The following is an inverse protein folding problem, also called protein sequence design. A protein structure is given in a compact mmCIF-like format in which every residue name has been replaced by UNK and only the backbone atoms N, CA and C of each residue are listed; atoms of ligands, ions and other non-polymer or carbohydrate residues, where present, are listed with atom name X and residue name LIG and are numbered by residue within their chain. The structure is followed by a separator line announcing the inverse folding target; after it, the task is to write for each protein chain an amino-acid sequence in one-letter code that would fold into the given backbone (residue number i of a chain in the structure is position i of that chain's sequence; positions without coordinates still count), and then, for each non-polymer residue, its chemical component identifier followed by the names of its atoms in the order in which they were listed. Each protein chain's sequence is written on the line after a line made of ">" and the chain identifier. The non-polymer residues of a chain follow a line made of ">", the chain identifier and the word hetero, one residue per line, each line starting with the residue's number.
data_IF_088079633183
#
_entry.id   IF_088079633183
#
_cell.length_a   1.000
_cell.length_b   1.000
_cell.length_c   1.000
_cell.angle_alpha   90.00
_cell.angle_beta   90.00
_cell.angle_gamma   90.00
#
_symmetry.space_group_name_H-M   'P 1'
#
loop_
_entity.id
_entity.type
_entity.pdbx_description
1 polymer ?
#
# COMPACT_ATOMS: atom_id res chain seq x y z
N UNK A 1 12.74 -13.84 2.74
CA UNK A 1 13.67 -15.08 1.95
C UNK A 1 13.15 -15.82 0.54
N UNK A 2 14.24 -15.42 -0.28
CA UNK A 2 13.40 -16.20 -1.36
C UNK A 2 13.74 -17.78 -1.03
N UNK A 3 12.89 -19.13 -1.85
CA UNK A 3 12.98 -20.30 -1.95
C UNK A 3 13.01 -20.91 -3.00
N UNK A 4 13.60 -21.61 -3.66
CA UNK A 4 13.44 -22.27 -4.82
C UNK A 4 13.47 -24.08 -4.85
N UNK A 5 12.36 -24.23 -5.18
CA UNK A 5 11.82 -25.40 -5.14
C UNK A 5 11.86 -26.38 -6.59
N UNK A 6 12.31 -27.46 -6.61
CA UNK A 6 12.63 -28.50 -7.87
C UNK A 6 11.40 -29.09 -7.75
N UNK A 7 10.83 -29.07 -8.93
CA UNK A 7 9.65 -30.69 -8.84
C UNK A 7 9.77 -30.85 -10.01
N UNK A 8 9.84 -32.15 -10.48
CA UNK A 8 9.42 -33.07 -11.71
C UNK A 8 7.96 -33.24 -11.99
N UNK A 9 7.21 -32.37 -13.27
CA UNK A 9 5.82 -32.54 -13.22
C UNK A 9 5.48 -34.23 -13.64
N UNK A 10 4.41 -34.34 -13.91
CA UNK A 10 3.87 -35.79 -14.05
C UNK A 10 4.19 -36.07 -15.76
N UNK A 11 4.58 -35.21 -16.60
CA UNK A 11 5.09 -35.20 -18.26
C UNK A 11 6.45 -35.62 -17.75
N UNK A 12 7.39 -35.41 -16.86
CA UNK A 12 8.79 -35.70 -16.80
C UNK A 12 9.72 -33.96 -16.72
N UNK A 13 9.33 -32.95 -16.57
CA UNK A 13 9.64 -32.39 -16.94
C UNK A 13 10.44 -31.54 -15.56
N UNK A 14 11.41 -30.87 -15.49
CA UNK A 14 12.07 -30.17 -14.28
C UNK A 14 11.39 -28.80 -14.53
N UNK A 15 10.91 -28.12 -13.74
CA UNK A 15 10.29 -27.03 -13.12
C UNK A 15 10.72 -26.68 -11.47
N UNK A 16 11.43 -25.37 -11.62
CA UNK A 16 11.74 -24.78 -10.78
C UNK A 16 10.59 -23.73 -10.20
N UNK A 17 10.28 -23.85 -9.09
CA UNK A 17 9.19 -22.76 -8.36
C UNK A 17 9.95 -22.06 -7.38
N UNK A 18 10.05 -20.85 -7.25
CA UNK A 18 10.08 -19.93 -6.53
C UNK A 18 9.30 -19.32 -5.49
N UNK A 19 9.35 -18.94 -4.45
CA UNK A 19 8.70 -18.67 -3.36
C UNK A 19 9.28 -17.78 -3.06
N UNK A 20 8.80 -16.24 -2.25
CA UNK A 20 9.49 -14.85 -1.80
C UNK A 20 8.41 -14.69 -1.15
N UNK A 21 9.09 -14.63 0.48
CA UNK A 21 8.27 -14.60 1.84
C UNK A 21 9.07 -13.76 2.41
N UNK A 22 8.65 -11.91 2.73
CA UNK A 22 8.72 -11.12 2.80
C UNK A 22 8.05 -10.37 4.21
N UNK A 23 8.47 -9.98 5.24
CA UNK A 23 7.52 -9.32 6.15
C UNK A 23 7.10 -8.49 5.65
N UNK A 24 5.58 -8.15 5.74
CA UNK A 24 4.52 -7.10 5.09
C UNK A 24 4.65 -7.05 3.92
N UNK A 25 4.67 -8.37 3.28
CA UNK A 25 4.19 -8.42 1.64
C UNK A 25 3.61 -9.60 1.45
N UNK A 26 2.65 -10.01 0.49
CA UNK A 26 2.03 -11.08 0.14
C UNK A 26 3.04 -11.79 -0.31
N UNK A 27 2.94 -12.92 -0.18
CA UNK A 27 3.43 -14.32 -0.66
C UNK A 27 3.33 -14.41 -2.18
N UNK A 28 4.76 -14.17 -2.79
CA UNK A 28 5.02 -13.62 -4.59
C UNK A 28 5.31 -15.38 -4.83
N UNK A 29 4.85 -16.30 -5.49
CA UNK A 29 5.21 -17.51 -6.35
C UNK A 29 5.37 -17.85 -7.96
N UNK A 30 6.11 -17.89 -8.29
CA UNK A 30 6.78 -17.88 -10.00
C UNK A 30 7.17 -19.76 -10.12
N UNK A 31 6.79 -20.49 -11.16
CA UNK A 31 7.66 -21.37 -11.67
C UNK A 31 7.96 -21.25 -13.22
N UNK A 32 9.69 -21.83 -13.06
CA UNK A 32 10.26 -21.97 -14.27
C UNK A 32 10.81 -22.89 -14.79
N UNK A 33 11.30 -22.94 -15.89
CA UNK A 33 11.78 -24.54 -16.94
C UNK A 33 13.40 -24.51 -16.24
N UNK A 34 13.88 -22.93 -16.72
CA UNK A 34 15.26 -23.02 -16.13
C UNK A 34 15.51 -22.53 -14.71
N UNK A 35 17.01 -22.95 -13.89
CA UNK A 35 16.87 -22.49 -12.78
C UNK A 35 17.83 -21.54 -13.00
N UNK A 36 18.46 -21.13 -13.73
CA UNK A 36 18.79 -19.50 -14.18
C UNK A 36 18.00 -18.44 -14.14
N UNK A 37 16.85 -18.46 -14.68
CA UNK A 37 15.54 -17.98 -14.80
C UNK A 37 14.90 -17.68 -13.47
N UNK A 38 14.93 -18.80 -12.47
CA UNK A 38 14.32 -18.48 -11.21
C UNK A 38 14.88 -17.73 -10.50
N UNK A 39 16.30 -17.64 -10.44
CA UNK A 39 17.28 -17.52 -9.31
C UNK A 39 17.53 -15.81 -9.72
N UNK A 40 17.31 -15.41 -11.47
CA UNK A 40 16.84 -14.42 -11.72
C UNK A 40 16.09 -13.59 -11.11
N UNK A 41 14.47 -14.28 -11.58
CA UNK A 41 13.62 -13.68 -11.36
C UNK A 41 13.32 -13.53 -9.86
N UNK A 42 14.13 -14.56 -9.00
CA UNK A 42 14.28 -14.61 -7.42
C UNK A 42 14.93 -13.32 -7.03
N UNK A 43 16.20 -12.95 -7.45
CA UNK A 43 16.85 -11.44 -7.18
C UNK A 43 15.89 -10.41 -7.75
N UNK A 44 15.63 -10.45 -8.86
CA UNK A 44 15.10 -8.80 -9.15
C UNK A 44 14.05 -8.70 -8.32
N UNK A 45 12.83 -9.83 -8.41
CA UNK A 45 11.84 -9.73 -7.29
C UNK A 45 11.74 -9.34 -5.84
N UNK A 46 12.81 -10.39 -5.68
CA UNK A 46 13.50 -9.65 -4.01
C UNK A 46 13.86 -8.52 -3.46
N UNK A 47 14.67 -7.98 -4.69
CA UNK A 47 15.84 -6.81 -4.58
C UNK A 47 14.53 -5.69 -5.10
N UNK A 48 13.33 -5.69 -5.98
CA UNK A 48 11.82 -4.49 -6.29
C UNK A 48 11.13 -4.94 -5.05
N UNK A 49 10.85 -5.81 -3.99
CA UNK A 49 10.33 -5.29 -3.13
C UNK A 49 11.18 -4.88 -2.03
N UNK A 50 12.22 -5.30 -2.09
CA UNK A 50 13.26 -4.41 -0.74
C UNK A 50 13.32 -3.34 -0.95
N UNK A 51 13.53 -2.53 -2.26
CA UNK A 51 13.46 -1.23 -2.55
C UNK A 51 11.86 -0.66 -2.70
N UNK A 52 10.59 -1.36 -1.85
CA UNK A 52 9.65 -0.41 -2.00
C UNK A 52 8.95 -0.50 -3.43
N UNK A 53 9.37 -0.91 -4.48
CA UNK A 53 8.73 -0.86 -5.73
C UNK A 53 7.80 -1.99 -6.26
N UNK A 54 7.99 -2.61 -5.69
CA UNK A 54 7.34 -4.18 -6.04
C UNK A 54 5.36 -3.98 -5.86
N UNK A 55 5.23 -3.15 -4.67
CA UNK A 55 3.87 -2.55 -4.99
C UNK A 55 3.75 -1.17 -5.39
N UNK A 56 4.47 -0.50 -5.90
CA UNK A 56 4.31 0.84 -6.85
C UNK A 56 3.46 0.56 -8.04
N UNK A 57 1.96 -0.32 -8.02
CA UNK A 57 1.31 -0.69 -8.67
C UNK A 57 1.15 0.37 -9.87
N UNK A 58 0.86 0.03 -11.25
CA UNK A 58 0.79 0.74 -12.30
C UNK A 58 -0.59 1.63 -12.07
N UNK A 59 -1.66 1.61 -11.12
CA UNK A 59 -2.47 2.36 -10.21
C UNK A 59 -1.93 3.14 -9.86
N UNK A 60 -1.29 3.25 -8.64
CA UNK A 60 -0.74 3.84 -7.44
C UNK A 60 0.40 5.35 -8.62
N UNK A 61 0.85 4.69 -9.21
CA UNK A 61 1.44 5.66 -10.59
C UNK A 61 0.46 6.60 -11.13
N UNK A 62 -0.27 6.11 -11.15
CA UNK A 62 -1.89 6.86 -12.10
C UNK A 62 -2.63 7.68 -11.23
N UNK A 63 -2.70 7.09 -10.20
CA UNK A 63 -3.64 8.02 -9.21
C UNK A 63 -3.49 8.75 -8.44
N UNK A 64 -3.62 10.29 -7.94
CA UNK A 64 -3.60 10.52 -6.96
C UNK A 64 -3.82 10.13 -5.63
N UNK A 65 -3.59 10.87 -4.43
CA UNK A 65 -4.36 10.64 -2.87
C UNK A 65 -5.85 11.49 -3.23
N UNK A 66 -5.82 12.36 -3.66
CA UNK A 66 -7.25 12.72 -3.85
C UNK A 66 -7.81 11.72 -4.90
N UNK A 67 -8.15 11.56 -5.89
CA UNK A 67 -8.35 10.73 -7.09
C UNK A 67 -9.20 9.16 -6.00
N UNK A 68 -8.12 8.59 -4.92
CA UNK A 68 -8.35 7.48 -3.91
C UNK A 68 -9.43 8.09 -2.63
N UNK A 69 -9.03 9.30 -2.35
CA UNK A 69 -9.78 9.85 -0.68
C UNK A 69 -11.38 10.15 -1.09
N UNK A 70 -11.47 10.29 -2.78
CA UNK A 70 -12.99 10.90 -3.44
C UNK A 70 -13.82 9.61 -3.66
N UNK A 71 -13.11 7.94 -4.25
CA UNK A 71 -13.46 7.07 -4.19
C UNK A 71 -13.90 6.17 -2.96
N UNK A 72 -12.79 6.13 -2.13
CA UNK A 72 -13.31 5.80 -0.54
C UNK A 72 -14.45 7.05 -0.26
N UNK A 73 -14.73 7.77 -0.36
CA UNK A 73 -15.70 8.52 0.09
C UNK A 73 -17.29 8.30 -0.80
N UNK A 74 -17.00 8.39 -1.83
CA UNK A 74 -18.48 7.77 -2.69
C UNK A 74 -18.81 6.25 -2.41
N UNK A 75 -17.68 5.18 -2.14
CA UNK A 75 -18.47 3.50 -1.93
C UNK A 75 -18.00 3.24 -0.87
N UNK A 76 -17.71 3.92 0.42
CA UNK A 76 -17.96 3.53 1.68
C UNK A 76 -18.29 4.53 2.82
N UNK A 77 -18.40 5.74 2.69
CA UNK A 77 -18.71 6.92 3.64
C UNK A 77 -20.22 6.67 3.25
N UNK A 78 -20.79 6.59 1.88
CA UNK A 78 -22.01 6.65 1.66
C UNK A 78 -23.04 5.53 2.20
N UNK A 79 -22.17 3.96 2.46
CA UNK A 79 -22.78 3.09 3.23
C UNK A 79 -23.16 3.33 4.57
N UNK A 80 -22.34 4.38 5.06
CA UNK A 80 -22.19 4.35 6.58
C UNK A 80 -22.83 5.09 7.70
N UNK A 81 -23.40 5.42 8.64
CA UNK A 81 -24.52 5.98 9.30
C UNK A 81 -24.13 6.98 10.29
N UNK A 82 -23.88 7.81 10.34
CA UNK A 82 -23.51 8.97 11.24
C UNK A 82 -22.59 9.43 12.09
N UNK A 83 -21.51 8.62 11.99
CA UNK A 83 -20.44 8.73 12.74
C UNK A 83 -19.49 8.92 11.94
N UNK A 84 -19.41 9.30 10.28
CA UNK A 84 -18.38 9.55 9.29
C UNK A 84 -18.21 11.17 9.02
N UNK A 85 -18.99 12.02 9.89
CA UNK A 85 -18.04 13.51 9.40
C UNK A 85 -17.11 14.21 10.11
N UNK A 86 -16.39 13.61 11.05
CA UNK A 86 -15.02 13.67 11.56
C UNK A 86 -14.25 13.25 10.36
N UNK A 87 -14.31 11.74 9.56
CA UNK A 87 -13.44 11.26 8.98
C UNK A 87 -13.80 12.02 7.58
N UNK A 88 -14.33 12.51 7.12
CA UNK A 88 -14.58 13.17 5.87
C UNK A 88 -14.19 14.82 6.44
N UNK A 89 -14.24 15.43 7.85
CA UNK A 89 -13.23 16.46 7.69
C UNK A 89 -11.74 16.07 7.84
N UNK A 90 -11.40 14.94 7.89
CA UNK A 90 -10.18 14.48 8.38
C UNK A 90 -9.79 13.78 6.57
N UNK A 91 -10.12 13.51 5.90
CA UNK A 91 -9.87 13.55 4.36
C UNK A 91 -9.91 14.56 3.31
N UNK A 92 -11.30 15.04 3.74
CA UNK A 92 -10.79 16.71 3.03
C UNK A 92 -9.33 16.95 3.49
N UNK A 93 -9.02 17.96 4.93
CA UNK A 93 -7.54 18.12 5.12
C UNK A 93 -6.83 17.29 4.42
N UNK A 94 -6.44 16.23 4.33
CA UNK A 94 -5.48 14.92 3.71
C UNK A 94 -5.26 15.21 2.12
N UNK A 95 -6.20 15.90 1.68
CA UNK A 95 -6.38 15.91 -0.10
C UNK A 95 -6.49 17.13 -0.38
N UNK A 96 -6.59 18.10 0.82
CA UNK A 96 -6.54 19.75 0.46
C UNK A 96 -4.42 19.32 0.95
N UNK A 97 -3.94 18.60 2.00
CA UNK A 97 -1.96 19.16 1.56
C UNK A 97 -1.82 18.13 1.21
N UNK A 98 -2.03 16.63 0.76
CA UNK A 98 -1.28 15.63 -0.02
C UNK A 98 -1.87 15.15 -1.45
N UNK A 99 -3.32 15.82 -1.66
CA UNK A 99 -4.38 14.93 -2.98
C UNK A 99 -3.74 15.28 -3.97
N UNK A 100 -2.17 16.08 -4.10
CA UNK A 100 -1.55 16.58 -5.52
C UNK A 100 -0.43 15.32 -5.86
N UNK A 101 -0.09 15.04 -4.44
CA UNK A 101 0.89 13.61 -4.74
C UNK A 101 0.07 12.44 -5.17
N UNK A 102 1.17 11.57 -5.97
CA UNK A 102 0.98 10.13 -6.41
C UNK A 102 0.56 9.40 -5.09
N UNK A 103 0.15 8.29 -5.08
CA UNK A 103 0.00 7.32 -3.81
C UNK A 103 1.59 6.50 -4.17
N UNK A 104 2.50 6.38 -4.81
CA UNK A 104 3.43 6.37 -5.22
C UNK A 104 4.82 7.08 -4.69
N UNK A 105 4.47 8.20 -3.98
CA UNK A 105 5.33 9.39 -3.84
C UNK A 105 4.99 9.44 -2.24
N UNK A 106 4.14 8.93 -1.34
CA UNK A 106 3.40 8.72 -0.52
C UNK A 106 4.19 8.02 0.37
N UNK A 107 5.39 8.23 1.97
CA UNK A 107 5.89 8.08 2.23
C UNK A 107 5.61 7.83 3.59
N UNK A 108 5.94 7.17 4.50
CA UNK A 108 5.58 7.00 6.21
C UNK A 108 6.00 8.54 6.47
N UNK A 109 6.79 9.08 6.52
CA UNK A 109 7.41 9.87 6.80
C UNK A 109 6.94 11.32 6.38
N UNK A 110 6.37 11.81 5.59
CA UNK A 110 5.71 12.83 4.91
C UNK A 110 3.81 12.25 5.31
N UNK A 111 3.45 11.39 5.61
CA UNK A 111 2.18 10.83 6.33
C UNK A 111 2.64 11.37 7.76
N UNK A 112 3.65 11.08 8.55
CA UNK A 112 3.43 11.22 9.66
C UNK A 112 4.01 13.12 10.11
N UNK A 113 4.53 13.68 9.16
CA UNK A 113 4.67 15.21 9.41
C UNK A 113 3.68 16.03 9.39
N UNK A 114 2.90 15.32 8.50
CA UNK A 114 1.36 15.92 7.83
C UNK A 114 0.57 15.82 8.86
N UNK A 115 0.62 14.26 10.03
CA UNK A 115 -0.32 14.17 10.82
C UNK A 115 0.00 14.80 12.13
N UNK A 116 1.23 15.03 12.30
CA UNK A 116 1.85 16.19 12.75
C UNK A 116 1.08 17.58 12.87
N UNK A 117 0.68 18.41 11.80
CA UNK A 117 0.59 19.37 11.65
C UNK A 117 -1.41 19.37 12.03
N UNK A 118 -2.00 18.20 11.73
CA UNK A 118 -2.94 18.15 12.00
C UNK A 118 -3.70 17.92 13.51
N UNK A 119 -2.70 17.93 14.09
CA UNK A 119 -2.60 17.87 15.38
C UNK A 119 -2.76 18.69 16.70
N UNK A 120 -3.56 18.97 16.96
CA UNK A 120 -3.83 20.62 18.02
C UNK A 120 -4.54 21.47 17.37
N UNK A 121 -4.96 21.05 15.50
CA UNK A 121 -6.09 21.67 14.92
C UNK A 121 -7.31 20.88 15.28
N UNK A 122 -8.72 22.47 15.19
CA UNK A 122 -10.10 21.94 15.43
C UNK A 122 -10.95 20.45 14.53
N UNK A 123 -10.99 19.52 15.22
CA UNK A 123 -12.12 19.21 14.59
C UNK A 123 -13.43 19.80 13.85
N UNK A 124 -14.46 18.72 12.99
CA UNK A 124 -15.89 19.57 12.97
C UNK A 124 -16.37 20.08 13.83
N UNK A 125 -16.68 19.15 15.05
CA UNK A 125 -17.26 19.92 16.45
C UNK A 125 -16.42 20.80 17.29
N UNK A 126 -15.47 21.70 16.81
CA UNK A 126 -15.08 22.48 17.89
C UNK A 126 -13.66 21.79 18.83
N UNK A 127 -13.52 20.89 18.61
CA UNK A 127 -12.57 20.50 19.78
C UNK A 127 -11.26 20.14 19.10
N UNK A 128 -9.99 20.11 19.71
CA UNK A 128 -8.98 19.76 19.79
C UNK A 128 -8.48 18.31 19.10
N UNK A 129 -8.03 17.98 17.77
CA UNK A 129 -7.45 16.70 17.25
C UNK A 129 -6.63 16.41 18.30
N UNK A 130 -6.70 15.32 19.10
CA UNK A 130 -5.70 14.61 20.26
C UNK A 130 -4.77 13.53 19.05
N UNK A 131 -4.23 12.80 19.30
CA UNK A 131 -2.86 12.11 18.51
C UNK A 131 -3.98 10.80 18.43
N UNK A 132 -4.82 10.44 19.84
CA UNK A 132 -5.34 9.40 19.68
C UNK A 132 -6.81 9.05 19.17
N UNK A 133 -7.29 10.10 18.19
CA UNK A 133 -8.38 10.29 17.49
C UNK A 133 -7.86 9.67 15.64
N UNK A 134 -6.29 10.08 15.58
CA UNK A 134 -6.08 9.74 14.01
C UNK A 134 -5.83 8.19 13.99
N UNK A 135 -5.83 7.40 15.36
CA UNK A 135 -4.86 6.15 15.07
C UNK A 135 -6.02 5.00 14.89
N UNK A 136 -7.41 5.67 14.80
CA UNK A 136 -8.92 4.97 15.05
C UNK A 136 -9.45 5.15 13.33
N UNK A 137 -9.12 5.67 12.84
CA UNK A 137 -9.50 6.19 11.19
C UNK A 137 -8.56 4.52 10.35
#
# INVERSE_FOLDING_TARGET
>A
MATIEKRITDEGKVVHRVKIRLKGYPPQTASFQRLTDAKKWAQHTEAAIREGRHFKTAAAKKHTLAETIDRYCEEILSFKPNSTENQRHYLKWWKKELGSYLLSDLTPALLIEHRGKLIGSENKFGRQIAPAMLIAM
#
